data_IF_423797307922
#
_entry.id   IF_423797307922
#
_cell.length_a   1.000
_cell.length_b   1.000
_cell.length_c   1.000
_cell.angle_alpha   90.00
_cell.angle_beta   90.00
_cell.angle_gamma   90.00
#
_symmetry.space_group_name_H-M   'P 1'
#
loop_
_entity.id
_entity.type
_entity.pdbx_description
1 polymer ?
#
# COMPACT_ATOMS: atom_id res chain seq x y z
N UNK A 1 -24.52 -19.55 1.73
CA UNK A 1 -24.06 -18.13 1.51
C UNK A 1 -22.89 -18.09 1.97
N UNK A 2 -21.84 -17.54 1.35
CA UNK A 2 -20.63 -16.98 1.28
C UNK A 2 -20.72 -15.96 2.80
N UNK A 3 -20.27 -15.88 4.01
CA UNK A 3 -20.77 -14.66 4.82
C UNK A 3 -19.91 -13.70 4.29
N UNK A 4 -20.50 -13.15 3.25
CA UNK A 4 -20.29 -11.64 3.25
C UNK A 4 -20.47 -10.38 4.08
N UNK A 5 -19.25 -10.04 4.43
CA UNK A 5 -19.94 -8.62 5.33
C UNK A 5 -18.95 -7.20 4.47
N UNK A 6 -19.58 -6.10 4.08
CA UNK A 6 -18.92 -5.19 3.70
C UNK A 6 -18.85 -3.92 4.97
N UNK A 7 -17.83 -3.66 5.25
CA UNK A 7 -17.59 -2.29 6.39
C UNK A 7 -17.24 -1.36 5.43
N UNK A 8 -17.86 0.05 5.50
CA UNK A 8 -17.03 1.36 4.75
C UNK A 8 -17.11 2.09 6.13
N UNK A 9 -15.90 2.87 6.21
CA UNK A 9 -15.30 3.53 7.59
C UNK A 9 -14.38 4.85 6.28
N UNK A 10 -15.16 6.28 7.14
CA UNK A 10 -14.91 7.17 6.31
C UNK A 10 -13.54 8.08 7.69
N UNK A 11 -12.74 9.29 6.52
CA UNK A 11 -11.97 10.13 7.03
C UNK A 11 -12.22 10.21 8.66
N UNK A 12 -13.23 10.19 9.07
CA UNK A 12 -13.52 10.64 10.80
C UNK A 12 -13.86 9.20 11.87
N UNK A 13 -13.26 8.02 11.35
CA UNK A 13 -13.29 6.66 11.83
C UNK A 13 -14.93 6.52 12.12
N UNK A 14 -16.18 7.15 11.25
CA UNK A 14 -17.59 6.60 11.42
C UNK A 14 -17.54 5.24 10.58
N UNK A 15 -17.97 4.42 10.82
CA UNK A 15 -17.91 2.74 10.48
C UNK A 15 -19.54 2.66 10.22
N UNK A 16 -20.31 1.81 9.08
CA UNK A 16 -21.11 0.94 8.83
C UNK A 16 -20.86 0.03 8.23
N UNK A 17 -21.11 -1.45 8.71
CA UNK A 17 -21.47 -3.02 8.23
C UNK A 17 -22.82 -3.09 7.10
N UNK A 18 -22.60 -3.65 5.84
CA UNK A 18 -23.46 -4.28 5.19
C UNK A 18 -23.28 -5.83 5.06
N UNK A 19 -24.28 -6.57 5.50
CA UNK A 19 -24.60 -7.74 5.63
C UNK A 19 -25.60 -8.11 4.94
N UNK A 20 -25.46 -9.53 4.39
CA UNK A 20 -26.71 -9.90 3.87
C UNK A 20 -27.43 -10.87 5.07
N UNK A 21 -27.26 -11.24 6.39
CA UNK A 21 -28.04 -11.74 7.19
C UNK A 21 -29.11 -10.51 7.95
N UNK A 22 -30.04 -10.77 8.49
CA UNK A 22 -31.14 -10.01 8.90
C UNK A 22 -31.10 -9.87 10.70
N UNK A 23 -29.88 -10.34 10.94
CA UNK A 23 -29.89 -10.84 12.49
C UNK A 23 -28.97 -9.23 13.53
N UNK A 24 -29.69 -8.48 13.81
CA UNK A 24 -29.11 -7.40 14.55
C UNK A 24 -28.64 -6.18 13.78
N UNK A 25 -28.62 -5.77 12.15
CA UNK A 25 -27.89 -5.13 11.81
C UNK A 25 -28.83 -4.31 10.89
N UNK A 26 -29.35 -2.72 11.61
CA UNK A 26 -30.18 -2.28 10.07
C UNK A 26 -30.31 -2.31 9.04
N UNK A 27 -29.04 -2.08 8.41
CA UNK A 27 -28.42 -2.03 7.12
C UNK A 27 -27.95 -3.40 6.06
N UNK A 28 -29.25 -4.17 5.67
CA UNK A 28 -28.84 -4.93 4.99
C UNK A 28 -28.56 -5.18 3.90
N UNK A 29 -27.66 -5.87 3.04
CA UNK A 29 -27.25 -5.77 1.94
C UNK A 29 -28.50 -6.57 0.71
N UNK A 30 -28.39 -5.75 -0.45
CA UNK A 30 -29.29 -6.44 -1.28
C UNK A 30 -28.67 -6.91 -2.72
N UNK A 31 -27.40 -5.79 -2.86
CA UNK A 31 -26.67 -6.04 -4.25
C UNK A 31 -25.40 -5.47 -4.15
N UNK A 32 -24.75 -5.89 -4.94
CA UNK A 32 -23.09 -5.51 -4.78
C UNK A 32 -22.46 -5.54 -6.00
N UNK A 33 -21.92 -4.70 -6.46
CA UNK A 33 -21.34 -4.30 -7.88
C UNK A 33 -19.94 -3.33 -7.91
N UNK A 34 -18.83 -4.17 -9.04
CA UNK A 34 -18.08 -3.47 -9.07
C UNK A 34 -16.66 -4.38 -7.91
N UNK A 35 -16.82 -5.03 -7.31
CA UNK A 35 -16.04 -6.10 -6.33
C UNK A 35 -15.40 -7.01 -6.91
N UNK A 36 -15.91 -8.07 -7.78
CA UNK A 36 -15.13 -9.17 -8.53
C UNK A 36 -14.29 -8.57 -9.90
N UNK A 37 -15.26 -7.86 -10.67
CA UNK A 37 -14.71 -7.35 -12.11
C UNK A 37 -13.81 -6.03 -12.09
N UNK A 38 -13.05 -6.08 -13.03
CA UNK A 38 -12.53 -4.82 -13.53
C UNK A 38 -12.46 -4.36 -15.12
N UNK A 39 -12.56 -2.99 -15.32
CA UNK A 39 -12.75 -2.65 -16.33
C UNK A 39 -11.42 -2.13 -17.13
N UNK A 40 -11.19 -2.79 -18.61
CA UNK A 40 -9.82 -1.75 -18.65
C UNK A 40 -10.21 -0.91 -20.11
N UNK A 41 -9.35 0.68 -20.04
CA UNK A 41 -9.57 1.31 -21.71
C UNK A 41 -7.94 0.74 -22.48
N UNK A 42 -8.48 0.38 -23.78
CA UNK A 42 -7.49 -0.17 -24.48
C UNK A 42 -7.51 0.70 -25.45
N UNK A 43 -6.47 1.00 -25.89
CA UNK A 43 -5.68 1.63 -26.97
C UNK A 43 -5.29 0.99 -27.93
N UNK A 44 -6.14 1.66 -29.21
CA UNK A 44 -5.37 0.73 -30.25
C UNK A 44 -5.40 1.72 -31.65
N UNK A 45 -4.06 1.79 -32.23
CA UNK A 45 -4.31 1.81 -33.79
C UNK A 45 -4.89 1.86 -35.18
N UNK A 46 -5.65 2.07 -35.78
CA UNK A 46 -6.30 1.51 -36.91
C UNK A 46 -5.16 1.12 -38.07
N UNK A 47 -4.87 0.04 -38.83
CA UNK A 47 -4.14 -0.59 -39.91
C UNK A 47 -4.50 0.74 -41.47
N UNK A 48 -3.62 0.80 -41.55
CA UNK A 48 -3.75 1.63 -43.17
C UNK A 48 -4.02 0.58 -44.29
N UNK A 49 -3.54 -0.57 -44.31
CA UNK A 49 -3.28 -1.40 -45.59
C UNK A 49 -4.04 -2.53 -45.41
N UNK A 50 -4.55 -3.38 -44.09
CA UNK A 50 -5.15 -4.37 -43.88
C UNK A 50 -6.16 -3.99 -42.63
N UNK A 51 -7.06 -4.72 -42.75
CA UNK A 51 -8.52 -5.03 -41.97
C UNK A 51 -8.22 -5.10 -40.51
N UNK A 52 -8.88 -4.35 -39.27
CA UNK A 52 -8.34 -4.30 -38.00
C UNK A 52 -7.15 -2.92 -37.53
N UNK A 53 -7.04 -3.35 -35.96
CA UNK A 53 -5.95 -2.80 -35.31
C UNK A 53 -4.94 -3.20 -34.84
N UNK A 54 -4.30 -1.86 -34.36
CA UNK A 54 -2.54 -2.54 -33.47
C UNK A 54 -2.86 -2.16 -32.41
N UNK A 55 -2.78 -3.01 -31.46
CA UNK A 55 -3.01 -2.97 -29.83
C UNK A 55 -1.67 -2.26 -29.67
N UNK A 56 -1.74 -0.56 -28.65
CA UNK A 56 -1.23 -0.05 -28.32
C UNK A 56 -0.60 0.06 -26.88
N UNK A 57 -1.56 -0.20 -26.03
CA UNK A 57 -1.58 -0.65 -24.36
C UNK A 57 -3.22 -0.82 -23.99
N UNK A 58 -2.72 -1.29 -22.73
CA UNK A 58 -4.36 -0.94 -21.95
C UNK A 58 -4.14 -0.74 -20.28
N UNK A 59 -5.25 0.47 -19.89
CA UNK A 59 -4.77 0.29 -18.40
C UNK A 59 -6.16 0.32 -18.12
N UNK A 60 -6.47 -0.28 -16.56
CA UNK A 60 -7.49 -0.45 -15.46
C UNK A 60 -8.16 1.21 -15.41
N UNK A 61 -9.72 0.89 -15.47
CA UNK A 61 -10.16 2.11 -15.13
C UNK A 61 -10.20 2.48 -13.28
N UNK A 62 -10.84 3.52 -13.25
CA UNK A 62 -11.35 3.85 -12.26
C UNK A 62 -12.52 2.84 -11.32
N UNK A 63 -12.40 2.09 -10.22
CA UNK A 63 -13.37 1.27 -9.56
C UNK A 63 -14.52 2.24 -9.25
N UNK A 64 -15.55 1.71 -9.73
CA UNK A 64 -17.24 1.95 -9.32
C UNK A 64 -17.58 0.89 -8.40
N UNK A 65 -17.95 0.92 -7.46
CA UNK A 65 -18.41 -0.37 -6.22
C UNK A 65 -19.68 0.94 -5.99
N UNK A 66 -20.71 -0.34 -6.38
CA UNK A 66 -22.15 0.35 -6.10
C UNK A 66 -22.37 -0.62 -5.24
N UNK A 67 -23.20 -0.27 -3.77
CA UNK A 67 -23.73 -0.79 -2.57
C UNK A 67 -25.49 -0.47 -2.98
N UNK A 68 -25.67 -1.35 -2.51
CA UNK A 68 -27.55 -1.48 -2.55
C UNK A 68 -27.81 -2.09 -1.18
N UNK A 69 -28.64 -1.12 -0.63
CA UNK A 69 -28.37 -1.56 0.89
C UNK A 69 -30.09 -1.27 1.10
N UNK A 70 -30.69 -2.36 2.00
CA UNK A 70 -32.03 -2.07 2.17
C UNK A 70 -32.12 -1.19 3.97
N UNK A 71 -32.70 -0.48 4.66
CA UNK A 71 -32.57 0.18 5.81
C UNK A 71 -34.28 -0.45 6.51
N UNK A 72 -33.63 -1.32 7.51
CA UNK A 72 -34.99 -1.44 8.80
C UNK A 72 -34.35 -0.66 9.85
N UNK A 73 -35.31 -0.30 10.58
CA UNK A 73 -35.51 0.60 12.35
C UNK A 73 -35.64 1.51 12.12
N UNK A 74 -35.13 2.39 12.76
CA UNK A 74 -35.01 4.07 13.05
C UNK A 74 -34.60 4.58 11.51
N UNK A 75 -35.47 4.97 10.49
CA UNK A 75 -35.23 5.40 9.27
C UNK A 75 -34.53 6.84 10.01
N UNK A 76 -34.75 7.48 10.39
CA UNK A 76 -34.28 8.76 11.14
C UNK A 76 -32.79 9.19 10.93
N UNK A 77 -32.66 8.11 12.14
CA UNK A 77 -32.01 7.49 12.53
C UNK A 77 -30.49 6.99 11.73
N UNK A 78 -30.90 5.79 11.23
CA UNK A 78 -29.77 5.46 10.02
C UNK A 78 -29.73 5.81 8.93
N UNK A 79 -30.72 7.01 8.61
CA UNK A 79 -29.86 7.88 7.21
C UNK A 79 -29.36 9.06 7.98
N UNK A 80 -29.23 9.48 9.40
CA UNK A 80 -28.68 10.95 9.49
C UNK A 80 -27.34 9.52 9.70
N UNK A 81 -27.01 8.97 9.90
CA UNK A 81 -25.79 8.33 10.41
C UNK A 81 -25.29 7.33 8.94
N UNK A 82 -25.91 7.09 8.05
CA UNK A 82 -25.71 6.90 6.36
C UNK A 82 -24.80 8.18 5.87
N UNK A 83 -25.60 8.99 5.94
CA UNK A 83 -24.77 10.44 5.45
C UNK A 83 -23.63 11.11 5.95
N UNK A 84 -23.56 10.23 7.83
CA UNK A 84 -22.35 10.95 8.22
C UNK A 84 -21.26 10.27 7.91
N UNK A 85 -21.51 8.91 7.42
CA UNK A 85 -20.48 8.00 7.10
C UNK A 85 -20.24 8.20 5.22
N UNK A 86 -20.85 8.30 4.48
CA UNK A 86 -20.81 8.91 2.87
C UNK A 86 -20.77 10.54 2.96
N UNK A 87 -20.27 11.02 3.15
CA UNK A 87 -19.92 12.31 3.24
C UNK A 87 -19.88 12.66 1.78
N UNK A 88 -20.44 13.84 1.18
CA UNK A 88 -20.37 14.31 -0.39
C UNK A 88 -18.84 14.32 -0.49
N UNK A 89 -17.93 13.90 -1.57
CA UNK A 89 -16.88 13.56 -2.43
C UNK A 89 -16.10 13.61 -1.06
N UNK A 90 -15.99 13.00 0.59
CA UNK A 90 -14.84 12.50 0.85
C UNK A 90 -14.80 11.34 0.40
N UNK A 91 -13.25 10.95 1.62
CA UNK A 91 -12.97 9.53 0.97
C UNK A 91 -13.09 8.38 2.42
N UNK A 92 -12.64 7.22 1.83
CA UNK A 92 -12.99 6.59 3.48
C UNK A 92 -12.62 5.24 3.00
N UNK A 93 -12.18 4.05 3.17
CA UNK A 93 -11.56 2.78 3.46
C UNK A 93 -13.31 1.56 3.33
N UNK A 94 -13.24 0.88 1.98
CA UNK A 94 -14.11 -0.16 2.16
C UNK A 94 -13.53 -1.54 2.40
N UNK A 95 -13.97 -2.31 3.54
CA UNK A 95 -13.45 -3.26 3.74
C UNK A 95 -14.83 -4.30 3.32
N UNK A 96 -13.86 -5.42 2.40
CA UNK A 96 -14.84 -6.68 2.14
C UNK A 96 -13.96 -7.92 2.86
N UNK A 97 -14.87 -8.41 3.69
CA UNK A 97 -14.53 -9.85 4.20
C UNK A 97 -15.56 -11.19 3.82
N UNK A 98 -15.05 -12.30 3.11
CA UNK A 98 -15.67 -13.13 2.74
C UNK A 98 -14.81 -14.70 2.91
N UNK A 99 -15.50 -15.14 3.59
CA UNK A 99 -15.18 -16.96 4.48
C UNK A 99 -14.02 -16.32 5.25
N UNK A 100 -13.83 -14.82 5.71
CA UNK A 100 -12.50 -14.60 6.44
C UNK A 100 -11.60 -14.17 5.82
N UNK A 101 -10.99 -14.05 4.78
CA UNK A 101 -10.38 -13.73 3.82
C UNK A 101 -10.73 -12.20 3.63
N UNK A 102 -10.21 -10.80 3.90
CA UNK A 102 -10.22 -9.79 3.81
C UNK A 102 -9.52 -8.81 3.39
N UNK A 103 -10.09 -8.28 2.42
CA UNK A 103 -9.44 -6.65 1.23
C UNK A 103 -9.65 -5.68 1.38
N UNK A 104 -8.80 -4.41 1.74
CA UNK A 104 -9.56 -3.15 1.56
C UNK A 104 -9.08 -2.29 0.03
N UNK A 105 -10.08 -1.36 -0.03
CA UNK A 105 -10.29 -0.38 -1.15
C UNK A 105 -10.24 0.85 -0.27
N UNK A 106 -9.55 2.14 -1.24
CA UNK A 106 -9.78 3.23 -0.51
C UNK A 106 -10.79 3.75 -1.58
N UNK A 107 -11.44 4.19 -1.41
CA UNK A 107 -12.86 4.77 -2.04
C UNK A 107 -12.93 6.33 -1.78
N UNK A 108 -13.96 7.38 -2.90
CA UNK A 108 -14.66 8.56 -2.64
C UNK A 108 -16.20 8.27 -3.32
N UNK A 109 -16.96 9.12 -2.11
CA UNK A 109 -17.99 9.12 -2.18
C UNK A 109 -18.61 9.92 -3.36
N UNK A 110 -19.24 9.16 -4.90
CA UNK A 110 -20.01 9.77 -5.68
C UNK A 110 -21.22 10.10 -5.28
N UNK A 111 -22.15 9.45 -5.17
CA UNK A 111 -23.88 9.41 -4.66
C UNK A 111 -24.34 8.65 -3.81
N UNK A 112 -25.46 9.34 -3.17
CA UNK A 112 -26.26 7.76 -2.08
C UNK A 112 -27.60 8.63 -2.32
N UNK A 113 -28.27 7.79 -2.68
CA UNK A 113 -29.44 8.32 -3.37
C UNK A 113 -30.30 7.03 -2.41
N UNK A 114 -31.78 7.20 -2.49
CA UNK A 114 -32.61 6.62 -1.95
C UNK A 114 -33.37 5.94 -3.08
N UNK A 115 -33.56 4.96 -2.81
CA UNK A 115 -34.66 4.01 -4.06
C UNK A 115 -36.36 4.96 -3.73
N UNK A 116 -36.87 3.63 -3.13
CA UNK A 116 -38.33 3.89 -2.42
C UNK A 116 -38.13 5.28 -1.68
N UNK A 117 -39.34 6.35 -1.62
CA UNK A 117 -39.17 7.61 -0.10
C UNK A 117 -40.46 6.87 0.49
N UNK A 118 -41.11 6.10 -0.28
CA UNK A 118 -42.30 5.70 0.71
C UNK A 118 -42.08 4.16 1.01
N UNK A 119 -42.23 3.58 2.52
CA UNK A 119 -42.45 2.49 2.49
C UNK A 119 -42.15 1.65 4.27
N UNK A 120 -42.09 1.10 4.72
CA UNK A 120 -41.53 0.26 5.93
C UNK A 120 -40.36 0.33 5.76
N UNK A 121 -39.96 -0.51 4.64
CA UNK A 121 -38.36 -0.44 4.35
C UNK A 121 -38.37 0.10 3.72
N UNK A 122 -36.79 0.67 3.15
CA UNK A 122 -36.40 1.82 2.06
C UNK A 122 -34.89 1.40 2.06
N UNK A 123 -34.94 1.08 0.12
CA UNK A 123 -33.82 1.09 -0.72
C UNK A 123 -33.02 2.46 -0.59
N UNK A 124 -31.66 2.06 -0.35
CA UNK A 124 -30.64 3.26 -0.84
C UNK A 124 -29.47 2.20 -1.64
N UNK A 125 -28.90 3.14 -2.62
CA UNK A 125 -27.95 3.06 -3.51
C UNK A 125 -26.59 4.12 -3.12
N UNK A 126 -25.25 3.20 -3.09
CA UNK A 126 -24.51 4.33 -3.04
C UNK A 126 -23.10 3.80 -3.50
N UNK A 127 -22.95 5.13 -4.49
CA UNK A 127 -22.00 4.72 -5.16
C UNK A 127 -20.69 5.28 -4.61
N UNK A 128 -19.73 4.81 -5.23
CA UNK A 128 -18.17 4.87 -4.50
C UNK A 128 -17.26 4.06 -5.95
N UNK A 129 -16.41 5.79 -5.93
CA UNK A 129 -15.33 6.19 -6.89
C UNK A 129 -14.07 5.63 -6.33
N UNK A 130 -12.76 4.65 -6.90
CA UNK A 130 -11.96 3.85 -6.31
C UNK A 130 -11.34 4.73 -7.28
N UNK A 131 -10.25 5.63 -6.98
CA UNK A 131 -9.39 6.41 -7.99
C UNK A 131 -7.98 5.04 -8.34
N UNK A 132 -7.97 4.74 -7.34
CA UNK A 132 -6.72 3.25 -7.32
C UNK A 132 -7.90 2.17 -6.74
N UNK A 133 -8.00 1.23 -8.76
CA UNK A 133 -8.91 0.39 -8.54
C UNK A 133 -8.63 -1.26 -8.17
N UNK A 134 -7.18 -1.32 -7.53
CA UNK A 134 -6.72 -1.93 -6.52
C UNK A 134 -7.38 -2.54 -5.09
N UNK A 135 -7.47 -3.61 -5.16
CA UNK A 135 -8.09 -4.20 -4.07
C UNK A 135 -6.80 -4.31 -3.00
N UNK A 136 -6.41 -4.11 -1.94
CA UNK A 136 -4.93 -4.54 -1.42
C UNK A 136 -5.69 -5.25 0.38
N UNK A 137 -4.39 -6.20 0.77
CA UNK A 137 -4.18 -6.89 2.09
C UNK A 137 -4.32 -5.62 2.76
N UNK A 138 -4.90 -6.21 4.18
CA UNK A 138 -5.05 -5.41 5.18
C UNK A 138 -3.25 -5.14 5.84
N UNK A 139 -2.63 -5.29 5.41
CA UNK A 139 -1.29 -5.04 6.22
C UNK A 139 -0.28 -4.83 4.77
N UNK A 140 1.09 -4.60 5.32
CA UNK A 140 2.23 -4.53 4.18
C UNK A 140 2.81 -5.95 4.44
N UNK A 141 4.11 -6.42 3.72
CA UNK A 141 4.84 -7.64 3.47
C UNK A 141 6.36 -7.01 3.99
N UNK A 142 6.70 -6.91 4.53
CA UNK A 142 7.92 -6.48 4.63
C UNK A 142 9.10 -8.04 4.49
N UNK A 143 10.12 -7.25 3.56
CA UNK A 143 11.06 -7.85 2.73
C UNK A 143 12.46 -7.15 3.62
N UNK A 144 13.15 -7.94 4.19
CA UNK A 144 14.59 -7.40 4.81
C UNK A 144 15.62 -8.07 3.71
N UNK A 145 16.44 -7.22 3.12
CA UNK A 145 17.62 -7.48 2.54
C UNK A 145 19.01 -7.46 3.16
N UNK A 146 18.81 -6.88 4.19
CA UNK A 146 20.28 -6.51 4.62
C UNK A 146 19.80 -5.79 6.23
N UNK A 147 20.39 -6.54 7.59
CA UNK A 147 20.20 -6.02 8.58
C UNK A 147 20.93 -6.76 9.46
N UNK A 148 21.48 -6.29 10.62
CA UNK A 148 22.43 -7.22 11.82
C UNK A 148 20.98 -7.99 12.65
N UNK A 149 21.40 -8.98 12.44
CA UNK A 149 20.53 -9.98 13.76
C UNK A 149 21.37 -10.15 15.16
N UNK A 150 20.69 -10.06 16.16
CA UNK A 150 21.13 -10.19 17.34
C UNK A 150 21.16 -11.83 17.76
N UNK A 151 22.06 -12.62 17.97
CA UNK A 151 22.24 -14.09 18.63
C UNK A 151 22.47 -13.80 20.10
N UNK A 152 22.58 -12.87 20.50
CA UNK A 152 22.44 -12.85 22.02
C UNK A 152 21.02 -12.45 22.84
N UNK A 153 20.80 -13.87 23.99
CA UNK A 153 20.27 -13.72 24.81
C UNK A 153 20.31 -13.95 26.17
N UNK A 154 19.12 -13.16 27.12
CA UNK A 154 19.91 -13.59 28.48
C UNK A 154 19.83 -14.74 28.63
N UNK A 155 20.52 -15.58 30.03
CA UNK A 155 20.91 -16.73 30.31
C UNK A 155 21.99 -17.12 29.58
N UNK A 156 22.66 -16.62 28.89
CA UNK A 156 23.42 -17.34 27.78
C UNK A 156 25.28 -16.79 29.06
N UNK A 157 26.02 -17.84 28.57
CA UNK A 157 27.24 -17.84 29.28
C UNK A 157 28.49 -16.83 28.40
N UNK A 158 29.68 -16.70 29.05
CA UNK A 158 30.83 -16.23 28.23
C UNK A 158 31.72 -17.69 28.02
N UNK A 159 31.26 -17.77 26.45
CA UNK A 159 32.78 -18.83 26.06
C UNK A 159 33.59 -18.37 25.88
N UNK A 160 35.02 -19.01 26.48
CA UNK A 160 36.35 -18.75 26.84
C UNK A 160 37.01 -18.26 24.92
N UNK A 161 36.40 -18.86 23.88
CA UNK A 161 35.95 -18.32 22.81
C UNK A 161 35.79 -17.32 22.13
N UNK A 162 34.69 -16.05 23.28
CA UNK A 162 33.85 -15.25 22.97
C UNK A 162 32.74 -15.94 22.84
N UNK A 163 32.02 -15.02 22.56
CA UNK A 163 30.35 -14.57 21.95
C UNK A 163 30.05 -13.65 21.27
N UNK A 164 29.38 -14.61 19.98
CA UNK A 164 28.84 -13.86 18.42
C UNK A 164 27.81 -12.59 19.41
N UNK A 165 27.88 -11.43 19.52
CA UNK A 165 26.47 -10.66 20.03
C UNK A 165 25.16 -10.31 19.08
N UNK A 166 26.07 -10.31 17.40
CA UNK A 166 25.16 -10.39 15.82
C UNK A 166 25.84 -10.58 15.03
N UNK A 167 25.28 -11.10 14.00
CA UNK A 167 25.91 -10.91 12.74
C UNK A 167 25.12 -10.30 11.32
N UNK A 168 25.96 -10.57 10.95
CA UNK A 168 25.45 -9.20 9.64
C UNK A 168 24.60 -10.09 8.46
N UNK A 169 23.25 -10.09 8.13
CA UNK A 169 22.53 -11.21 7.35
C UNK A 169 22.19 -9.61 6.04
N UNK A 170 22.96 -10.38 4.69
CA UNK A 170 22.47 -9.46 3.93
C UNK A 170 22.81 -10.56 2.20
N UNK A 171 21.36 -10.09 1.86
CA UNK A 171 20.99 -10.73 0.45
C UNK A 171 21.10 -9.62 -0.61
N UNK A 172 22.37 -9.05 -1.21
CA UNK A 172 22.37 -8.45 -2.59
C UNK A 172 21.22 -8.63 -3.30
N UNK A 173 20.82 -10.18 -3.90
CA UNK A 173 20.17 -9.75 -4.37
C UNK A 173 18.53 -10.74 -4.42
N UNK A 174 17.54 -9.68 -4.37
CA UNK A 174 16.32 -10.63 -3.06
C UNK A 174 15.29 -10.87 -4.55
N UNK A 175 14.34 -11.76 -5.16
CA UNK A 175 13.50 -12.23 -5.27
C UNK A 175 12.23 -11.86 -4.92
N UNK A 176 11.16 -11.16 -5.14
CA UNK A 176 9.76 -10.91 -4.95
C UNK A 176 8.63 -11.19 -5.83
N UNK A 177 7.62 -12.74 -5.03
CA UNK A 177 7.03 -13.07 -6.35
C UNK A 177 5.29 -11.96 -5.90
N UNK A 178 5.09 -11.44 -7.00
CA UNK A 178 4.14 -10.73 -7.09
C UNK A 178 2.93 -11.21 -8.56
N UNK A 179 2.22 -12.77 -8.08
CA UNK A 179 1.52 -13.37 -8.67
C UNK A 179 0.45 -12.86 -8.67
N UNK A 180 -0.29 -12.01 -8.67
CA UNK A 180 -1.64 -11.48 -8.21
C UNK A 180 -2.27 -10.72 -9.45
N UNK A 181 -1.37 -10.75 -10.62
CA UNK A 181 -1.92 -10.18 -11.91
C UNK A 181 -2.38 -8.27 -12.06
N UNK A 182 -1.08 -7.67 -10.62
CA UNK A 182 -1.61 -6.57 -10.99
C UNK A 182 -0.03 -5.79 -10.85
N UNK A 183 0.21 -4.73 -11.53
CA UNK A 183 1.29 -4.51 -12.54
C UNK A 183 1.58 -2.97 -11.81
N UNK A 184 2.32 -2.85 -11.48
CA UNK A 184 2.97 -1.33 -10.68
C UNK A 184 2.76 -0.65 -9.36
N UNK A 185 2.89 -2.03 -8.83
CA UNK A 185 2.59 -2.08 -7.37
C UNK A 185 3.79 -1.02 -6.52
N UNK A 186 3.24 0.08 -5.74
CA UNK A 186 4.15 0.86 -5.16
C UNK A 186 4.53 -0.13 -4.02
N UNK A 187 5.97 0.24 -4.12
CA UNK A 187 6.83 -0.29 -2.48
C UNK A 187 7.65 0.98 -1.46
N UNK A 188 7.71 1.04 -0.54
CA UNK A 188 8.72 1.63 0.05
C UNK A 188 10.16 1.13 0.75
N UNK A 189 10.81 1.57 0.09
CA UNK A 189 12.20 1.01 0.16
C UNK A 189 12.96 2.13 1.49
N UNK A 190 13.48 0.94 2.46
CA UNK A 190 13.99 1.74 3.77
C UNK A 190 15.61 1.94 3.53
N UNK A 191 16.31 2.40 3.99
CA UNK A 191 17.26 2.67 4.03
C UNK A 191 18.00 3.18 5.03
N UNK A 192 18.15 2.14 6.05
CA UNK A 192 19.37 2.51 7.23
C UNK A 192 20.86 2.64 7.51
N UNK A 193 21.45 3.54 7.91
CA UNK A 193 23.00 3.87 8.15
C UNK A 193 23.47 3.24 9.37
N UNK A 194 24.37 2.50 9.86
CA UNK A 194 24.79 1.63 11.09
C UNK A 194 26.35 2.83 11.09
N UNK A 195 26.69 3.20 10.01
CA UNK A 195 27.46 4.40 9.63
C UNK A 195 28.26 4.77 8.67
N UNK A 196 28.82 5.52 8.25
CA UNK A 196 28.85 6.12 6.74
C UNK A 196 28.56 5.72 5.23
N UNK A 197 27.12 6.12 5.18
CA UNK A 197 26.84 5.31 3.58
C UNK A 197 27.01 6.65 2.62
N UNK A 198 27.39 6.38 1.08
CA UNK A 198 27.14 7.48 0.70
C UNK A 198 26.76 6.77 -1.06
N UNK A 199 25.87 7.55 -1.19
CA UNK A 199 24.69 7.50 -2.55
C UNK A 199 24.16 5.90 -2.34
N UNK A 200 23.63 5.88 -2.03
CA UNK A 200 22.86 4.64 -1.64
C UNK A 200 22.27 4.02 -2.98
N UNK A 201 21.42 3.21 -3.19
CA UNK A 201 20.79 2.52 -4.46
C UNK A 201 19.89 1.87 -4.13
N UNK A 202 18.91 1.48 -5.29
CA UNK A 202 18.19 0.15 -5.31
C UNK A 202 17.63 0.48 -6.76
N UNK A 203 17.45 -1.05 -7.33
CA UNK A 203 17.51 -1.27 -8.45
C UNK A 203 16.50 -2.33 -8.46
N UNK A 204 15.77 -2.42 -9.72
CA UNK A 204 14.50 -3.25 -9.85
C UNK A 204 14.90 -3.74 -11.71
N UNK A 205 15.25 -5.32 -11.71
CA UNK A 205 16.42 -5.32 -12.46
C UNK A 205 15.42 -5.99 -13.66
N UNK A 206 13.94 -6.15 -13.97
CA UNK A 206 13.23 -6.26 -14.53
C UNK A 206 12.58 -5.01 -15.62
N UNK A 207 12.52 -4.17 -14.78
CA UNK A 207 12.24 -2.89 -15.19
C UNK A 207 13.31 -2.02 -15.84
N UNK A 208 14.77 -2.83 -14.98
CA UNK A 208 16.07 -1.66 -15.77
C UNK A 208 16.02 -0.46 -15.31
N UNK A 209 15.03 0.15 -14.22
CA UNK A 209 14.80 1.07 -13.54
C UNK A 209 15.41 1.19 -11.91
N UNK A 210 16.10 2.27 -11.58
CA UNK A 210 16.47 2.26 -9.90
C UNK A 210 16.34 4.37 -10.07
N UNK A 211 16.73 3.66 -7.94
CA UNK A 211 16.61 4.82 -7.71
C UNK A 211 18.06 5.02 -7.03
N UNK A 212 18.20 6.01 -7.04
CA UNK A 212 19.82 6.58 -6.21
C UNK A 212 19.37 7.57 -5.73
N UNK A 213 20.02 7.82 -4.02
CA UNK A 213 20.47 9.33 -3.32
C UNK A 213 21.53 9.17 -3.51
N UNK A 214 21.65 10.18 -4.19
CA UNK A 214 22.91 11.39 -4.56
C UNK A 214 23.40 11.31 -5.87
N UNK A 215 24.43 12.01 -6.45
CA UNK A 215 24.76 11.61 -8.00
C UNK A 215 25.98 12.60 -7.98
N UNK A 216 26.78 12.19 -9.32
CA UNK A 216 28.09 12.71 -9.66
C UNK A 216 27.65 14.20 -9.58
N UNK A 217 28.26 15.42 -8.76
CA UNK A 217 28.39 16.72 -8.75
C UNK A 217 26.80 17.21 -7.57
N UNK A 218 26.15 16.21 -7.18
CA UNK A 218 25.28 16.18 -5.97
C UNK A 218 25.50 15.36 -5.01
N UNK A 219 26.78 15.27 -4.00
CA UNK A 219 26.52 14.01 -3.44
C UNK A 219 25.67 13.45 -2.06
N UNK A 220 25.75 12.75 -1.41
CA UNK A 220 24.67 12.56 -0.29
C UNK A 220 25.44 11.29 0.33
N UNK A 221 25.29 11.89 1.79
CA UNK A 221 25.93 10.97 2.99
C UNK A 221 24.91 10.61 3.92
N UNK A 222 25.11 9.33 4.02
CA UNK A 222 23.34 9.18 5.36
C UNK A 222 24.34 8.27 6.49
N UNK A 223 23.98 9.32 7.17
CA UNK A 223 25.01 9.30 8.77
C UNK A 223 24.74 8.31 9.19
N UNK A 224 25.39 7.57 10.16
CA UNK A 224 25.13 6.90 11.11
C UNK A 224 23.97 6.89 12.09
N UNK A 225 22.66 5.97 12.06
CA UNK A 225 21.39 5.73 12.56
C UNK A 225 20.35 6.67 11.74
N UNK A 226 20.71 7.38 11.29
CA UNK A 226 19.86 8.06 9.97
C UNK A 226 19.25 6.66 8.87
N UNK A 227 17.81 7.17 8.65
CA UNK A 227 16.97 6.79 7.78
C UNK A 227 16.98 7.26 6.13
N UNK A 228 16.29 6.80 5.47
CA UNK A 228 16.14 7.17 3.89
C UNK A 228 14.87 6.91 3.66
N UNK A 229 13.73 7.28 3.73
CA UNK A 229 12.38 6.31 3.04
C UNK A 229 12.37 6.83 2.03
N UNK A 230 11.73 6.05 1.00
CA UNK A 230 11.63 6.20 -0.27
C UNK A 230 10.10 5.55 -0.22
N UNK A 231 9.07 6.48 -1.03
CA UNK A 231 8.00 5.89 -1.10
C UNK A 231 7.72 6.49 -3.12
N UNK A 232 7.43 5.08 -3.51
CA UNK A 232 7.11 4.92 -4.79
C UNK A 232 5.55 4.39 -5.29
N UNK A 233 5.02 4.49 -4.10
CA UNK A 233 3.53 4.66 -4.53
C UNK A 233 2.77 5.83 -5.65
N UNK A 234 1.78 5.55 -6.62
CA UNK A 234 1.03 6.15 -7.65
C UNK A 234 0.76 7.88 -6.85
N UNK A 235 0.96 8.63 -7.19
CA UNK A 235 0.87 10.00 -6.58
C UNK A 235 1.10 10.24 -5.24
N UNK A 236 1.82 9.16 -4.45
CA UNK A 236 2.62 9.92 -3.51
C UNK A 236 4.63 9.64 -3.71
N UNK A 237 4.77 9.56 -4.69
CA UNK A 237 6.62 9.29 -5.26
C UNK A 237 7.15 10.41 -4.55
N UNK A 238 8.24 10.07 -3.59
CA UNK A 238 8.72 11.10 -2.43
C UNK A 238 10.31 10.12 -1.80
N UNK A 239 11.43 11.42 -1.71
CA UNK A 239 12.01 10.74 -0.74
C UNK A 239 12.43 11.47 0.93
N UNK A 240 12.34 10.91 1.54
CA UNK A 240 12.64 11.34 3.05
C UNK A 240 13.93 10.90 3.72
N UNK A 241 14.35 12.11 4.61
CA UNK A 241 15.16 11.71 5.65
C UNK A 241 14.42 12.00 6.88
N UNK A 242 14.93 10.44 7.50
CA UNK A 242 14.95 10.51 9.29
C UNK A 242 15.88 11.21 9.57
N UNK A 243 16.21 12.08 10.43
CA UNK A 243 17.85 12.74 11.00
C UNK A 243 17.08 12.93 12.69
N UNK A 244 17.61 11.97 13.41
CA UNK A 244 17.51 12.09 14.68
C UNK A 244 16.55 11.70 15.54
N UNK A 245 15.84 10.82 14.82
CA UNK A 245 14.72 9.59 14.91
C UNK A 245 15.49 8.22 15.99
N UNK A 246 15.30 8.01 16.97
CA UNK A 246 15.79 6.45 17.32
C UNK A 246 14.59 5.16 16.29
N UNK A 247 15.51 4.12 16.44
CA UNK A 247 14.87 2.81 15.93
C UNK A 247 13.45 2.30 16.97
N UNK A 248 13.51 2.70 18.36
CA UNK A 248 12.37 2.49 19.31
C UNK A 248 11.05 3.43 19.13
N UNK A 249 11.25 5.07 18.74
CA UNK A 249 10.31 6.12 18.08
C UNK A 249 9.71 5.49 17.16
N UNK A 250 10.58 4.84 15.78
CA UNK A 250 9.82 4.27 14.76
C UNK A 250 8.58 3.06 15.00
N UNK A 251 9.96 2.10 16.17
CA UNK A 251 8.36 1.04 16.19
C UNK A 251 7.03 1.91 17.05
N UNK A 252 7.26 2.89 17.52
CA UNK A 252 5.66 3.26 18.36
C UNK A 252 4.79 3.02 16.93
N UNK A 253 5.19 3.66 16.32
CA UNK A 253 4.37 3.82 14.87
C UNK A 253 3.72 2.57 14.04
N UNK A 254 4.05 1.05 14.85
CA UNK A 254 3.44 -0.28 14.28
C UNK A 254 1.78 -0.29 14.09
N UNK A 255 1.55 -0.57 12.90
CA UNK A 255 -0.16 -1.09 12.54
C UNK A 255 -0.82 -2.54 14.05
N UNK A 256 -1.63 -2.66 13.88
CA UNK A 256 -2.00 -3.90 14.12
C UNK A 256 -1.80 -5.03 13.83
N UNK A 257 -0.67 -5.14 12.91
CA UNK A 257 -0.36 -5.92 12.10
C UNK A 257 0.89 -6.16 12.77
N UNK A 258 1.70 -5.14 13.42
CA UNK A 258 3.23 -5.29 13.81
C UNK A 258 4.08 -4.57 12.30
N UNK A 259 3.27 -3.93 11.50
CA UNK A 259 4.23 -3.59 10.54
C UNK A 259 4.33 -1.91 10.84
N UNK A 260 5.24 -1.31 10.43
CA UNK A 260 5.29 0.30 10.64
C UNK A 260 4.70 0.96 9.49
N UNK A 261 3.95 1.81 10.30
CA UNK A 261 2.98 2.99 9.22
C UNK A 261 4.22 3.59 9.20
N UNK A 262 4.91 3.85 7.95
CA UNK A 262 5.61 5.05 7.33
C UNK A 262 5.23 5.84 6.64
N UNK A 263 3.46 6.12 6.71
CA UNK A 263 3.01 7.00 6.25
C UNK A 263 3.25 8.25 7.28
N UNK A 264 2.86 7.66 8.58
CA UNK A 264 3.01 8.12 9.96
C UNK A 264 4.12 8.79 10.11
N UNK A 265 5.10 7.91 10.18
CA UNK A 265 6.58 8.27 10.56
C UNK A 265 7.18 9.21 9.87
N UNK A 266 7.26 9.36 8.53
CA UNK A 266 7.81 10.48 7.84
C UNK A 266 6.75 12.09 7.81
N UNK A 267 5.74 11.74 8.02
CA UNK A 267 5.06 13.22 8.28
C UNK A 267 5.24 13.46 9.49
N UNK A 268 5.32 13.10 10.50
CA UNK A 268 6.21 13.42 11.98
C UNK A 268 7.74 14.07 11.82
N UNK A 269 8.73 12.99 11.79
CA UNK A 269 9.91 12.84 11.34
C UNK A 269 10.60 13.49 9.94
N UNK A 270 10.06 13.05 9.07
CA UNK A 270 10.80 12.85 7.63
C UNK A 270 10.71 14.80 7.07
N UNK A 271 11.72 14.67 6.79
CA UNK A 271 12.26 15.96 5.72
C UNK A 271 12.34 15.69 3.72
N UNK A 272 11.83 16.17 3.10
CA UNK A 272 11.93 15.75 1.93
C UNK A 272 13.30 16.33 1.39
N UNK A 273 13.52 15.02 0.69
CA UNK A 273 15.66 15.30 0.23
C UNK A 273 15.49 15.46 -1.63
N UNK A 274 14.01 14.88 -2.58
CA UNK A 274 13.89 15.07 -3.45
C UNK A 274 15.36 15.76 -4.54
N UNK A 275 15.76 16.52 -3.98
CA UNK A 275 17.17 17.66 -4.74
C UNK A 275 17.90 16.09 -5.00
N UNK A 276 18.44 15.25 -4.21
CA UNK A 276 19.29 14.34 -4.22
C UNK A 276 19.12 12.69 -4.99
N UNK A 277 17.76 13.07 -5.74
CA UNK A 277 17.46 12.05 -6.85
C UNK A 277 18.33 11.99 -8.03
N UNK A 278 18.97 11.20 -8.36
CA UNK A 278 19.92 10.81 -9.20
C UNK A 278 19.00 11.18 -10.72
N UNK A 279 19.09 12.38 -11.97
CA UNK A 279 18.04 12.72 -12.71
C UNK A 279 18.17 11.87 -13.68
N UNK A 280 19.10 10.85 -13.89
CA UNK A 280 18.97 9.09 -14.76
C UNK A 280 18.09 7.98 -13.61
N UNK A 281 17.94 8.54 -12.66
CA UNK A 281 16.91 7.18 -11.72
C UNK A 281 15.47 8.11 -11.57
N UNK A 282 14.61 6.51 -11.75
CA UNK A 282 13.09 6.60 -11.82
C UNK A 282 12.79 5.78 -10.76
N UNK A 283 11.14 6.21 -10.26
CA UNK A 283 11.07 5.07 -9.00
C UNK A 283 10.22 3.63 -9.37
N UNK A 284 10.64 3.11 -9.10
CA UNK A 284 10.74 1.73 -9.16
C UNK A 284 9.33 0.90 -8.51
N UNK A 285 8.78 0.05 -9.29
CA UNK A 285 7.40 -0.26 -8.79
C UNK A 285 7.03 -1.83 -9.05
N UNK A 286 6.97 -2.81 -8.27
CA UNK A 286 6.53 -4.19 -8.86
C UNK A 286 5.74 -4.50 -10.12
N UNK A 287 6.53 -5.25 -10.61
CA UNK A 287 5.36 -5.93 -11.90
C UNK A 287 4.63 -7.22 -11.35
N UNK A 288 3.61 -7.91 -12.37
CA UNK A 288 3.77 -9.02 -12.31
C UNK A 288 4.21 -10.23 -12.81
N UNK A 289 4.45 -11.08 -11.64
CA UNK A 289 5.37 -12.29 -11.71
C UNK A 289 6.15 -11.96 -10.86
N UNK A 290 7.51 -12.34 -11.19
CA UNK A 290 9.26 -12.56 -10.48
C UNK A 290 9.85 -10.76 -10.97
N UNK A 291 9.98 -10.28 -9.67
CA UNK A 291 11.09 -9.11 -9.44
C UNK A 291 12.03 -9.46 -8.55
N UNK A 292 13.20 -8.97 -9.35
CA UNK A 292 14.41 -9.39 -8.62
C UNK A 292 14.98 -7.67 -7.98
N UNK A 293 14.96 -7.40 -6.64
CA UNK A 293 15.74 -5.92 -6.45
C UNK A 293 16.97 -6.44 -5.98
N UNK A 294 17.79 -5.48 -6.17
CA UNK A 294 19.18 -5.38 -5.79
C UNK A 294 19.17 -3.73 -5.31
N UNK A 295 20.52 -3.68 -4.49
CA UNK A 295 20.99 -2.39 -3.65
C UNK A 295 22.08 -2.45 -4.04
N UNK A 296 22.77 -1.18 -3.44
CA UNK A 296 24.56 -0.69 -3.60
C UNK A 296 24.32 0.60 -2.92
N UNK A 297 25.69 0.46 -2.81
CA UNK A 297 26.54 2.08 -2.17
C UNK A 297 27.88 2.37 -2.81
N UNK A 298 27.90 3.68 -3.17
CA UNK A 298 28.92 4.05 -3.67
C UNK A 298 30.22 3.86 -2.66
N UNK A 299 30.47 4.08 -1.44
CA UNK A 299 30.86 3.72 -0.29
C UNK A 299 29.81 3.12 0.79
N UNK A 300 30.71 2.27 1.90
CA UNK A 300 29.68 2.04 2.83
C UNK A 300 28.68 0.78 3.07
N UNK A 301 28.34 0.43 1.93
CA UNK A 301 27.93 -0.72 1.78
C UNK A 301 27.27 -1.69 3.07
N UNK A 302 28.48 -2.27 4.01
CA UNK A 302 28.20 -2.61 4.96
C UNK A 302 28.00 -2.17 5.98
N UNK A 303 27.90 -1.14 5.95
CA UNK A 303 26.84 -0.79 6.85
C UNK A 303 25.53 -0.02 6.26
N UNK A 304 25.30 -0.59 5.55
CA UNK A 304 23.66 -0.14 4.67
C UNK A 304 22.98 -0.94 5.36
N UNK A 305 21.70 -1.06 5.70
CA UNK A 305 20.76 -1.55 5.95
C UNK A 305 19.16 -1.44 5.29
N UNK A 306 18.82 -2.90 4.49
CA UNK A 306 17.92 -2.31 3.34
C UNK A 306 16.77 -2.78 3.61
N UNK A 307 15.19 -2.69 4.05
CA UNK A 307 14.21 -3.76 3.68
C UNK A 307 13.03 -2.70 3.05
N UNK A 308 12.06 -3.47 2.13
CA UNK A 308 10.95 -2.90 1.89
C UNK A 308 10.24 -3.37 1.92
N UNK A 309 8.98 -2.43 2.05
CA UNK A 309 7.62 -2.76 2.12
C UNK A 309 6.75 -2.56 0.85
N UNK A 310 5.51 -3.33 1.18
CA UNK A 310 5.10 -3.77 0.01
C UNK A 310 3.63 -4.03 0.70
N UNK A 311 2.93 -3.56 -0.39
CA UNK A 311 1.22 -4.32 -0.30
C UNK A 311 0.67 -5.16 -1.27
N UNK A 312 0.41 -6.09 -1.13
CA UNK A 312 0.19 -6.91 -2.01
C UNK A 312 -1.67 -6.59 -2.97
N UNK A 313 -1.92 -6.52 -4.03
CA UNK A 313 -2.55 -5.67 -4.84
C UNK A 313 -3.86 -6.47 -5.50
N UNK A 314 -5.17 -6.86 -5.87
CA UNK A 314 -5.35 -7.35 -7.05
C UNK A 314 -6.35 -6.60 -7.33
N UNK A 315 -6.73 -6.94 -8.81
CA UNK A 315 -7.81 -6.62 -9.76
C UNK A 315 -9.14 -7.33 -8.99
N UNK A 316 -9.13 -8.16 -8.07
CA UNK A 316 -10.89 -8.37 -7.67
C UNK A 316 -10.47 -8.90 -6.92
N UNK A 317 -11.35 -9.27 -5.52
CA UNK A 317 -11.55 -10.31 -4.71
C UNK A 317 -12.40 -11.23 -4.92
#
# INVERSE_FOLDING_TARGET
MADITVTCTNDKNVSIAFRWDWDNNPFHLLGLDGIYGYDCNVTTSENTTTDGSTYQGSTAKERNIVITAEIDGDYRKNRELLYRVFPKGRTGTLEYSEDGDIKIITYRVESVTPGATTGVVRDYTISLICTDPYFKDLSDVEVVMASWVSDWYFENGFDINGVEFGHREAELVKEIENNNGADNIGITAIFRADGIVKNPAIYHSESGKYIKVGYAGNDFELQSGQYVVIFTHTGKKNIYLLDGVSQAEIEEHKDRYGMIDWETVVSMYGTIINQYLDEDGDFIQLQDGTNTITYNAESGINYLSVSVYYRISYLGV
#
